data_IF_878384173532
#
_entry.id   IF_878384173532
#
_cell.length_a   1.000
_cell.length_b   1.000
_cell.length_c   1.000
_cell.angle_alpha   90.00
_cell.angle_beta   90.00
_cell.angle_gamma   90.00
#
_symmetry.space_group_name_H-M   'P 1'
#
loop_
_entity.id
_entity.type
_entity.pdbx_description
1 polymer ?
#
# COMPACT_ATOMS: atom_id res chain seq x y z
N UNK A 1 14.12 -11.97 -22.81
CA UNK A 1 12.44 -11.76 -22.61
C UNK A 1 11.38 -12.55 -22.87
N UNK A 2 10.20 -12.71 -22.15
CA UNK A 2 9.50 -13.22 -22.35
C UNK A 2 8.87 -13.14 -23.65
N UNK A 3 8.44 -14.14 -24.80
CA UNK A 3 7.33 -13.64 -25.43
C UNK A 3 6.05 -13.26 -24.77
N UNK A 4 5.15 -12.37 -25.86
CA UNK A 4 3.71 -11.99 -25.44
C UNK A 4 2.94 -13.05 -24.59
N UNK A 5 2.91 -14.32 -25.26
CA UNK A 5 2.38 -15.53 -25.25
C UNK A 5 2.36 -15.93 -23.88
N UNK A 6 3.36 -16.27 -23.58
CA UNK A 6 4.66 -16.59 -22.65
C UNK A 6 4.05 -15.88 -21.52
N UNK A 7 4.28 -14.19 -21.64
CA UNK A 7 3.95 -13.43 -20.53
C UNK A 7 2.37 -13.56 -20.45
N UNK A 8 1.49 -13.72 -20.93
CA UNK A 8 0.28 -13.71 -20.81
C UNK A 8 -0.06 -15.13 -19.88
N UNK A 9 0.29 -16.42 -20.44
CA UNK A 9 0.08 -17.43 -19.82
C UNK A 9 0.47 -17.87 -17.92
N UNK A 10 1.87 -17.40 -17.85
CA UNK A 10 2.32 -16.96 -16.69
C UNK A 10 1.17 -15.81 -16.13
N UNK A 11 1.02 -14.72 -16.36
CA UNK A 11 -0.21 -13.90 -15.57
C UNK A 11 -1.59 -14.79 -15.33
N UNK A 12 -1.89 -15.58 -16.64
CA UNK A 12 -2.99 -15.64 -15.78
C UNK A 12 -3.28 -17.09 -14.97
N UNK A 13 -1.90 -17.73 -14.88
CA UNK A 13 -1.30 -18.67 -13.72
C UNK A 13 -1.14 -17.78 -12.57
N UNK A 14 -0.71 -16.71 -12.54
CA UNK A 14 -0.50 -15.70 -11.05
C UNK A 14 -2.04 -15.36 -10.38
N UNK A 15 -3.07 -15.04 -11.48
CA UNK A 15 -3.75 -14.47 -11.04
C UNK A 15 -5.02 -15.97 -10.74
N UNK A 16 -5.28 -16.61 -11.16
CA UNK A 16 -5.81 -17.86 -10.67
C UNK A 16 -5.01 -18.41 -9.38
N UNK A 17 -3.62 -18.44 -8.94
CA UNK A 17 -3.13 -18.41 -7.77
C UNK A 17 -3.61 -18.00 -6.80
N UNK A 18 -3.43 -16.70 -6.92
CA UNK A 18 -3.79 -15.54 -6.26
C UNK A 18 -5.58 -14.55 -6.48
N UNK A 19 -6.75 -15.13 -6.62
CA UNK A 19 -8.16 -14.47 -7.23
C UNK A 19 -8.30 -13.14 -6.37
N UNK A 20 -8.24 -13.69 -5.04
CA UNK A 20 -8.25 -12.31 -4.30
C UNK A 20 -6.98 -11.51 -3.99
N UNK A 21 -5.95 -11.29 -4.94
CA UNK A 21 -4.54 -10.47 -4.30
C UNK A 21 -5.05 -8.54 -3.98
N UNK A 22 -4.87 -8.30 -2.85
CA UNK A 22 -5.08 -6.84 -2.38
C UNK A 22 -3.69 -6.40 -1.91
N UNK A 23 -3.67 -5.26 -1.86
CA UNK A 23 -3.17 -4.59 -0.88
C UNK A 23 -3.02 -5.09 0.59
N UNK A 24 -1.89 -5.55 1.59
CA UNK A 24 -2.52 -5.40 2.70
C UNK A 24 -2.05 -4.25 3.70
N UNK A 25 -1.87 -3.06 2.97
CA UNK A 25 -2.00 -1.74 3.80
C UNK A 25 -3.24 -1.56 4.11
N UNK A 26 -3.52 -1.30 5.84
CA UNK A 26 -4.31 -0.70 6.39
C UNK A 26 -4.20 0.78 6.10
N UNK A 27 -5.36 0.87 5.82
CA UNK A 27 -6.29 2.56 5.48
C UNK A 27 -7.65 2.54 5.45
N UNK A 28 -8.41 3.78 5.20
CA UNK A 28 -9.89 3.60 5.19
C UNK A 28 -10.49 4.97 4.41
N UNK A 29 -9.54 5.25 3.98
CA UNK A 29 -9.80 6.28 2.64
C UNK A 29 -8.23 6.64 1.58
N UNK A 30 -8.59 7.05 0.71
CA UNK A 30 -7.73 7.75 -0.08
C UNK A 30 -6.06 8.30 0.06
N UNK A 31 -6.55 9.54 0.90
CA UNK A 31 -5.62 9.84 1.38
C UNK A 31 -4.09 8.81 2.69
N UNK A 32 -4.99 8.21 3.42
CA UNK A 32 -4.04 6.92 4.29
C UNK A 32 -3.44 6.15 3.40
N UNK A 33 -3.99 5.70 2.50
CA UNK A 33 -3.42 5.02 1.29
C UNK A 33 -2.05 5.94 0.56
N UNK A 34 -2.30 6.91 0.33
CA UNK A 34 -1.30 7.71 -0.44
C UNK A 34 -0.04 7.53 0.52
N UNK A 35 -0.06 7.78 2.44
CA UNK A 35 0.88 8.53 2.83
C UNK A 35 1.47 6.68 3.42
N UNK A 36 0.71 5.93 3.55
CA UNK A 36 0.83 4.39 3.65
C UNK A 36 1.87 4.32 2.77
N UNK A 37 1.61 3.99 1.25
CA UNK A 37 2.07 4.07 0.09
C UNK A 37 3.31 4.81 0.33
N UNK A 38 3.41 5.95 0.46
CA UNK A 38 5.12 6.81 0.55
C UNK A 38 6.02 6.41 1.48
N UNK A 39 5.42 5.51 2.91
CA UNK A 39 6.15 5.16 4.47
C UNK A 39 6.72 3.74 3.90
N UNK A 40 5.98 3.30 2.86
CA UNK A 40 6.32 1.79 2.34
C UNK A 40 7.54 1.63 1.54
N UNK A 41 8.46 3.33 1.23
CA UNK A 41 9.42 2.81 0.48
C UNK A 41 10.45 2.29 1.25
N UNK A 42 11.14 1.15 0.52
CA UNK A 42 12.24 0.54 1.56
C UNK A 42 11.87 -0.14 2.89
N UNK A 43 10.69 -0.56 2.99
CA UNK A 43 10.59 -1.02 4.45
C UNK A 43 9.42 -2.15 4.16
N UNK A 44 8.75 -2.56 5.03
CA UNK A 44 8.02 -3.96 4.82
C UNK A 44 6.48 -3.20 5.19
N UNK A 45 4.79 -3.85 4.48
CA UNK A 45 3.80 -3.53 4.80
C UNK A 45 3.51 -3.60 6.03
N UNK A 46 4.04 -4.47 6.79
CA UNK A 46 4.08 -4.99 8.60
C UNK A 46 4.72 -3.48 9.41
N UNK A 47 5.89 -3.16 8.96
CA UNK A 47 6.42 -2.12 9.35
C UNK A 47 5.08 -0.71 9.35
N UNK A 48 4.80 -0.61 8.32
CA UNK A 48 3.80 0.44 7.51
C UNK A 48 2.36 0.44 8.77
N UNK A 49 2.21 -0.85 8.88
CA UNK A 49 0.76 -0.74 9.57
C UNK A 49 1.29 -0.98 10.95
N UNK A 50 2.53 -1.18 11.62
CA UNK A 50 2.94 -0.45 12.61
C UNK A 50 2.38 0.66 13.25
N UNK A 51 2.86 1.53 12.63
CA UNK A 51 3.23 3.19 12.85
C UNK A 51 1.71 3.88 12.05
N UNK A 52 1.28 3.45 11.46
CA UNK A 52 0.28 4.34 10.47
C UNK A 52 -1.22 4.22 11.50
N UNK A 53 -1.58 3.41 12.52
CA UNK A 53 -2.79 3.29 13.22
C UNK A 53 -2.81 5.17 13.98
N UNK A 54 -1.59 4.77 14.73
CA UNK A 54 -1.19 5.92 15.64
C UNK A 54 -0.90 7.23 14.79
N UNK A 55 -0.07 7.18 13.96
CA UNK A 55 -0.17 8.22 12.56
C UNK A 55 -1.35 8.88 12.13
N UNK A 56 -1.96 8.09 12.15
CA UNK A 56 -3.49 8.85 11.43
C UNK A 56 -4.26 9.11 12.29
N UNK A 57 -4.50 8.54 13.24
CA UNK A 57 -5.29 9.11 14.58
C UNK A 57 -4.80 10.71 15.35
N UNK A 58 -3.80 10.76 15.20
CA UNK A 58 -2.95 11.85 15.29
C UNK A 58 -3.05 13.35 14.14
N UNK A 59 -2.92 12.53 13.20
CA UNK A 59 -2.96 13.84 12.23
C UNK A 59 -4.24 12.72 10.46
N UNK A 60 -5.73 13.04 11.02
CA UNK A 60 -6.76 12.35 10.09
C UNK A 60 -7.21 12.56 9.10
N UNK A 61 -6.41 13.95 8.67
CA UNK A 61 -5.81 14.77 7.21
C UNK A 61 -5.11 15.28 6.98
N UNK A 62 -5.37 15.84 5.41
CA UNK A 62 -4.46 16.54 4.96
C UNK A 62 -4.14 18.17 5.57
N UNK A 63 -4.73 18.68 6.18
CA UNK A 63 -4.89 20.43 6.92
C UNK A 63 -3.84 19.70 8.24
N UNK A 64 -4.17 18.57 8.69
CA UNK A 64 -3.77 18.32 10.50
C UNK A 64 -2.11 17.54 10.28
N UNK A 65 -2.05 17.50 8.99
CA UNK A 65 -0.75 16.10 8.53
C UNK A 65 0.11 17.91 8.12
N UNK A 66 0.22 18.84 7.34
CA UNK A 66 -0.10 19.72 6.81
C UNK A 66 0.76 20.89 7.97
N UNK A 67 -0.08 20.91 8.73
CA UNK A 67 0.24 21.90 10.06
C UNK A 67 1.35 21.11 10.75
N UNK A 68 1.81 19.93 10.98
CA UNK A 68 2.62 18.91 11.79
C UNK A 68 3.73 19.99 12.29
N UNK A 69 4.41 20.14 13.13
CA UNK A 69 6.05 20.21 13.24
C UNK A 69 6.61 18.97 13.48
N UNK A 70 8.24 19.11 13.41
CA UNK A 70 9.15 18.13 13.16
C UNK A 70 9.02 17.50 14.96
#
# INVERSE_FOLDING_TARGET
MLSKKRARDILEQIIALYPDAKTILKYTNNFELMIAVMLSAQTTDLAVNKVTGALFERFPNPEAFAASSP
#
